data_IF_328604674044
#
_entry.id   IF_328604674044
#
_cell.length_a   1.000
_cell.length_b   1.000
_cell.length_c   1.000
_cell.angle_alpha   90.00
_cell.angle_beta   90.00
_cell.angle_gamma   90.00
#
_symmetry.space_group_name_H-M   'P 1'
#
loop_
_entity.id
_entity.type
_entity.pdbx_description
1 polymer ?
#
# COMPACT_ATOMS: atom_id res chain seq x y z
N UNK A 1 9.54 -2.31 -2.79
CA UNK A 1 8.52 -1.41 -3.26
C UNK A 1 8.56 -0.21 -2.93
N UNK A 2 8.61 0.17 -1.39
CA UNK A 2 8.02 1.30 -0.80
C UNK A 2 9.08 2.27 -0.36
N UNK A 3 10.38 1.18 -0.14
CA UNK A 3 12.03 2.18 -0.08
C UNK A 3 12.64 2.68 -1.04
N UNK A 4 11.90 2.00 -2.67
CA UNK A 4 12.20 2.75 -3.63
C UNK A 4 11.72 3.76 -3.83
N UNK A 5 10.23 3.99 -3.53
CA UNK A 5 9.77 5.20 -3.99
C UNK A 5 9.74 6.14 -3.04
N UNK A 6 10.70 5.88 -1.76
CA UNK A 6 11.23 7.03 -0.51
C UNK A 6 10.33 7.24 0.38
N UNK A 7 9.77 5.99 1.25
CA UNK A 7 9.31 6.10 2.09
C UNK A 7 10.43 5.15 3.23
N UNK A 8 10.46 5.77 4.37
CA UNK A 8 11.49 6.16 5.42
C UNK A 8 11.26 4.60 6.30
N UNK A 9 9.94 4.50 6.82
CA UNK A 9 9.10 3.59 7.84
C UNK A 9 8.61 2.53 6.60
N UNK A 10 8.98 1.93 5.91
CA UNK A 10 9.00 1.28 4.78
C UNK A 10 8.39 -0.14 5.35
N UNK A 11 9.13 -0.32 6.37
CA UNK A 11 9.18 -1.69 7.33
C UNK A 11 7.90 -1.79 7.67
N UNK A 12 7.40 -1.40 8.62
CA UNK A 12 6.32 -0.53 9.67
C UNK A 12 5.13 -0.38 8.64
N UNK A 13 5.29 0.31 7.40
CA UNK A 13 4.14 -0.17 6.82
C UNK A 13 3.42 -1.05 5.96
N UNK A 14 4.71 -1.82 5.28
CA UNK A 14 4.62 -2.57 4.70
C UNK A 14 3.52 -3.73 5.81
N UNK A 15 4.17 -3.87 7.18
CA UNK A 15 3.35 -4.88 7.76
C UNK A 15 2.14 -4.47 7.83
N UNK A 16 1.47 -2.92 8.47
CA UNK A 16 0.16 -2.77 8.07
C UNK A 16 -0.99 -2.89 7.56
N UNK A 17 0.07 -2.97 5.61
CA UNK A 17 -0.57 -2.69 4.56
C UNK A 17 -0.48 -4.52 3.92
N UNK A 18 0.35 -5.35 4.50
CA UNK A 18 0.47 -6.60 3.84
C UNK A 18 -0.89 -7.10 5.21
N UNK A 19 -1.11 -7.01 6.33
CA UNK A 19 -2.31 -7.26 7.52
C UNK A 19 -3.44 -6.84 6.83
N UNK A 20 -3.90 -5.57 6.61
CA UNK A 20 -5.04 -5.07 5.92
C UNK A 20 -5.06 -6.12 4.59
N UNK A 21 -4.45 -6.27 3.68
CA UNK A 21 -5.04 -6.60 2.61
C UNK A 21 -4.96 -8.41 3.02
N UNK A 22 -4.45 -9.00 4.01
CA UNK A 22 -4.92 -10.24 4.26
C UNK A 22 -6.38 -10.66 4.83
N UNK A 23 -6.50 -9.63 5.84
CA UNK A 23 -8.05 -9.03 6.19
C UNK A 23 -8.78 -9.10 5.37
N UNK A 24 -8.81 -8.10 4.75
CA UNK A 24 -9.96 -7.84 3.49
C UNK A 24 -10.19 -9.13 2.70
N UNK A 25 -9.29 -9.76 2.52
CA UNK A 25 -9.13 -11.19 1.53
C UNK A 25 -10.09 -12.47 2.65
N UNK A 26 -10.07 -12.34 3.51
CA UNK A 26 -10.37 -13.25 4.45
C UNK A 26 -12.02 -12.41 5.26
N UNK A 27 -12.26 -11.30 5.14
CA UNK A 27 -13.14 -10.53 5.87
C UNK A 27 -14.43 -10.43 5.08
N UNK A 28 -13.99 -9.72 4.23
CA UNK A 28 -14.87 -9.13 2.75
C UNK A 28 -15.36 -10.78 1.94
N UNK A 29 -16.46 -9.94 1.73
CA UNK A 29 -17.85 -11.01 0.94
C UNK A 29 -16.52 -11.70 -0.39
N UNK A 30 -17.06 -12.61 -0.60
CA UNK A 30 -16.42 -13.03 -2.19
C UNK A 30 -16.66 -12.35 -3.00
N UNK A 31 -16.14 -11.70 -4.19
CA UNK A 31 -16.56 -10.96 -5.18
C UNK A 31 -15.60 -11.18 -6.99
N UNK A 32 -16.09 -11.14 -7.64
CA UNK A 32 -14.86 -11.66 -8.93
C UNK A 32 -13.84 -10.38 -9.18
N UNK A 33 -14.38 -9.33 -8.86
CA UNK A 33 -13.94 -8.20 -9.37
C UNK A 33 -13.14 -7.51 -8.32
N UNK A 34 -12.51 -8.47 -6.97
CA UNK A 34 -11.26 -8.13 -6.26
C UNK A 34 -10.36 -8.69 -6.69
N UNK A 35 -9.39 -7.66 -7.04
CA UNK A 35 -7.84 -8.35 -7.27
C UNK A 35 -7.17 -8.06 -6.33
N UNK A 36 -6.78 -9.07 -5.57
CA UNK A 36 -5.67 -9.17 -4.35
C UNK A 36 -4.13 -9.68 -4.90
N UNK A 37 -3.76 -9.55 -6.19
CA UNK A 37 -2.55 -9.88 -6.83
C UNK A 37 -1.45 -8.92 -6.48
N UNK A 38 0.09 -9.21 -6.95
CA UNK A 38 0.56 -8.26 -6.41
C UNK A 38 0.66 -7.61 -7.68
N UNK A 39 -0.12 -7.10 -9.00
CA UNK A 39 -0.22 -6.31 -10.21
C UNK A 39 -0.84 -5.18 -9.17
N UNK A 40 -2.10 -5.26 -9.01
CA UNK A 40 -3.22 -4.21 -8.17
C UNK A 40 -1.90 -3.81 -7.11
N UNK A 41 -1.26 -4.71 -6.26
CA UNK A 41 -0.26 -4.30 -4.96
C UNK A 41 0.63 -3.03 -5.48
N UNK A 42 1.08 -3.44 -6.74
CA UNK A 42 1.85 -2.64 -7.30
C UNK A 42 1.72 -1.53 -7.98
N UNK A 43 0.43 -1.01 -8.26
CA UNK A 43 -0.24 -0.06 -8.75
C UNK A 43 -0.25 0.81 -7.68
N UNK A 44 -1.16 0.36 -6.58
CA UNK A 44 -0.97 0.98 -5.55
C UNK A 44 0.03 1.77 -4.48
N UNK A 45 1.32 1.19 -4.44
CA UNK A 45 2.56 1.30 -4.29
C UNK A 45 3.17 2.29 -5.42
N UNK A 46 2.51 2.54 -6.18
CA UNK A 46 3.40 3.44 -7.50
C UNK A 46 2.92 4.72 -7.50
N UNK A 47 1.42 4.68 -7.23
CA UNK A 47 0.84 5.74 -6.84
C UNK A 47 0.81 6.37 -5.73
N UNK A 48 1.48 5.35 -4.65
CA UNK A 48 1.60 6.04 -3.14
C UNK A 48 3.08 6.89 -2.86
N UNK A 49 3.35 6.19 -4.11
CA UNK A 49 5.27 6.85 -3.97
C UNK A 49 4.85 8.51 -4.46
N UNK A 50 4.58 8.59 -6.01
CA UNK A 50 3.92 9.83 -6.35
C UNK A 50 3.33 10.65 -5.70
N UNK A 51 2.56 10.31 -4.05
CA UNK A 51 1.94 11.15 -3.65
C UNK A 51 2.74 11.71 -2.64
N UNK A 52 3.68 10.47 -1.99
CA UNK A 52 4.98 11.13 -1.27
C UNK A 52 5.56 12.18 -2.14
N UNK A 53 5.94 12.40 -2.62
CA UNK A 53 6.73 12.83 -3.82
C UNK A 53 5.98 14.48 -4.00
N UNK A 54 4.68 14.12 -4.34
CA UNK A 54 4.27 15.33 -4.45
C UNK A 54 3.82 16.34 -2.86
N UNK A 55 4.14 15.41 -1.68
CA UNK A 55 4.17 16.15 -0.12
C UNK A 55 4.85 15.25 0.59
N UNK A 56 5.73 15.88 0.49
CA UNK A 56 7.51 15.71 1.18
C UNK A 56 7.28 15.72 2.81
N UNK A 57 6.65 16.64 3.57
CA UNK A 57 6.56 17.02 4.69
C UNK A 57 5.10 16.12 5.49
N UNK A 58 4.23 15.43 4.00
CA UNK A 58 3.23 14.58 5.02
C UNK A 58 3.56 13.42 5.79
N UNK A 59 3.28 13.27 6.60
CA UNK A 59 3.98 11.96 7.82
C UNK A 59 3.43 10.73 6.73
N UNK A 60 4.30 9.92 6.30
CA UNK A 60 4.38 8.74 5.78
C UNK A 60 2.70 7.49 5.86
N UNK A 61 2.46 7.69 7.03
CA UNK A 61 1.21 7.20 7.66
C UNK A 61 0.24 7.67 6.88
N UNK A 62 0.05 8.84 6.73
CA UNK A 62 -0.79 9.62 6.15
C UNK A 62 -1.39 9.76 4.35
N UNK A 63 -0.04 9.21 3.45
CA UNK A 63 0.50 9.27 2.20
C UNK A 63 -0.88 7.75 1.53
#
# INVERSE_FOLDING_TARGET
MLVAEGFLDARLLARKFITLYSLCKELLSKQDHYDWGLRAIKSVLVVAGSLKRGDRERPEDQV
#
